data_IF_996241420046
#
_entry.id   IF_996241420046
#
_cell.length_a   1.000
_cell.length_b   1.000
_cell.length_c   1.000
_cell.angle_alpha   90.00
_cell.angle_beta   90.00
_cell.angle_gamma   90.00
#
_symmetry.space_group_name_H-M   'P 1'
#
loop_
_entity.id
_entity.type
_entity.pdbx_description
1 polymer ?
#
# COMPACT_ATOMS: atom_id res chain seq x y z
N UNK A 1 0.16 -69.93 1.79
CA UNK A 1 0.90 -68.70 1.78
C UNK A 1 0.04 -68.01 1.81
N UNK A 2 -0.80 -67.90 2.71
CA UNK A 2 -1.26 -66.33 2.48
C UNK A 2 -1.17 -65.54 3.76
N UNK A 3 0.14 -65.61 4.72
CA UNK A 3 -0.28 -64.95 5.71
C UNK A 3 0.14 -63.29 5.83
N UNK A 4 1.13 -63.08 4.72
CA UNK A 4 2.09 -61.78 4.37
C UNK A 4 1.01 -61.23 2.85
N UNK A 5 0.11 -61.39 2.92
CA UNK A 5 -0.66 -60.57 1.91
C UNK A 5 -2.22 -59.94 2.46
N UNK A 6 -2.92 -60.47 3.29
CA UNK A 6 -3.70 -59.93 4.45
C UNK A 6 -3.07 -58.54 4.60
N UNK A 7 -1.99 -58.38 6.16
CA UNK A 7 -1.79 -57.29 6.14
C UNK A 7 -1.03 -56.14 5.16
N UNK A 8 -0.28 -56.46 3.69
CA UNK A 8 -0.16 -55.71 2.69
C UNK A 8 -2.07 -55.57 2.08
N UNK A 9 -2.89 -56.19 2.32
CA UNK A 9 -4.39 -55.82 1.81
C UNK A 9 -4.37 -54.87 2.85
N UNK A 10 -4.97 -55.20 3.84
CA UNK A 10 -5.17 -54.28 4.78
C UNK A 10 -4.56 -52.51 4.52
N UNK A 11 -3.40 -52.31 4.85
CA UNK A 11 -2.56 -50.93 4.51
C UNK A 11 -2.86 -50.53 2.99
N UNK A 12 -3.11 -51.40 1.88
CA UNK A 12 -3.28 -50.89 0.74
C UNK A 12 -4.90 -50.05 1.07
N UNK A 13 -6.04 -50.83 1.35
CA UNK A 13 -7.32 -50.39 2.00
C UNK A 13 -7.02 -49.12 2.66
N UNK A 14 -6.22 -49.80 3.80
CA UNK A 14 -6.32 -48.05 4.45
C UNK A 14 -5.48 -46.80 4.04
N UNK A 15 -4.86 -47.18 3.09
CA UNK A 15 -3.75 -45.83 2.65
C UNK A 15 -4.80 -45.49 1.22
N UNK A 16 -5.56 -46.05 0.43
CA UNK A 16 -6.33 -46.20 -0.80
C UNK A 16 -7.58 -45.30 0.03
N UNK A 17 -8.33 -45.56 0.83
CA UNK A 17 -9.07 -44.97 1.36
C UNK A 17 -8.57 -43.47 2.08
N UNK A 18 -7.61 -43.66 3.06
CA UNK A 18 -7.31 -42.33 3.54
C UNK A 18 -7.11 -41.22 2.32
N UNK A 19 -6.29 -41.99 0.69
CA UNK A 19 -6.18 -40.90 -0.42
C UNK A 19 -7.66 -40.63 -0.90
N UNK A 20 -7.92 -41.43 -1.44
CA UNK A 20 -9.35 -40.78 -1.90
C UNK A 20 -10.25 -39.30 -0.75
N UNK A 21 -10.49 -40.17 0.30
CA UNK A 21 -10.95 -39.09 1.31
C UNK A 21 -10.04 -37.81 0.98
N UNK A 22 -9.00 -37.83 1.03
CA UNK A 22 -7.82 -36.59 1.06
C UNK A 22 -8.07 -35.99 0.24
N UNK A 23 -8.06 -36.54 -1.35
CA UNK A 23 -8.49 -35.87 -2.28
C UNK A 23 -10.13 -35.21 -2.37
N UNK A 24 -10.88 -35.83 -2.03
CA UNK A 24 -12.54 -35.73 -2.35
C UNK A 24 -12.43 -34.19 -1.54
N UNK A 25 -12.15 -34.44 0.01
CA UNK A 25 -11.91 -33.24 1.26
C UNK A 25 -11.05 -31.90 0.79
N UNK A 26 -9.80 -32.41 0.17
CA UNK A 26 -8.80 -30.87 -0.43
C UNK A 26 -9.98 -30.67 -1.83
N UNK A 27 -10.18 -31.41 -2.33
CA UNK A 27 -11.22 -30.68 -3.91
C UNK A 27 -12.33 -30.00 -3.22
N UNK A 28 -13.27 -30.32 -2.02
CA UNK A 28 -14.04 -29.40 -1.47
C UNK A 28 -14.00 -28.41 -0.66
N UNK A 29 -12.83 -28.66 -0.18
CA UNK A 29 -12.17 -27.46 0.80
C UNK A 29 -11.47 -26.13 -0.41
N UNK A 30 -11.22 -26.21 -1.11
CA UNK A 30 -10.83 -25.76 -2.48
C UNK A 30 -11.97 -24.30 -3.05
N UNK A 31 -13.09 -25.50 -3.36
CA UNK A 31 -13.55 -25.00 -3.74
C UNK A 31 -14.68 -23.90 -3.05
N UNK A 32 -13.86 -23.68 -1.58
CA UNK A 32 -14.98 -22.50 -1.37
C UNK A 32 -14.95 -21.15 -1.32
N UNK A 33 -15.17 -20.39 -2.22
CA UNK A 33 -15.08 -19.28 -2.84
C UNK A 33 -15.37 -18.43 -1.44
N UNK A 34 -14.41 -17.76 -1.50
CA UNK A 34 -14.54 -16.57 -0.49
C UNK A 34 -14.88 -15.39 -1.01
N UNK A 35 -15.87 -14.59 -0.30
CA UNK A 35 -16.11 -13.44 -0.94
C UNK A 35 -14.75 -12.19 -1.28
N UNK A 36 -14.76 -11.79 -2.44
CA UNK A 36 -13.88 -11.26 -2.92
C UNK A 36 -13.77 -9.75 -1.59
N UNK A 37 -12.24 -9.67 -0.94
CA UNK A 37 -11.96 -8.76 -0.20
C UNK A 37 -12.39 -7.15 -0.72
N UNK A 38 -11.95 -6.80 -1.56
CA UNK A 38 -12.27 -5.50 -2.40
C UNK A 38 -13.45 -6.14 -3.91
N UNK A 39 -13.80 -5.02 -3.86
CA UNK A 39 -14.91 -4.72 -5.11
C UNK A 39 -14.23 -4.99 -6.23
N UNK A 40 -14.63 -5.32 -7.76
CA UNK A 40 -14.22 -5.37 -8.63
C UNK A 40 -13.00 -4.21 -8.84
N UNK A 41 -12.20 -3.99 -9.65
CA UNK A 41 -11.01 -3.05 -9.93
C UNK A 41 -11.68 -2.25 -11.75
N UNK A 42 -12.30 -1.24 -11.23
CA UNK A 42 -12.92 -1.04 -12.41
C UNK A 42 -11.61 0.11 -13.36
N UNK A 43 -10.77 0.31 -12.85
CA UNK A 43 -9.23 0.98 -13.70
C UNK A 43 -8.88 -0.20 -14.48
N UNK A 44 -8.33 -1.14 -13.79
CA UNK A 44 -8.03 -2.34 -14.75
C UNK A 44 -9.18 -3.12 -15.44
N UNK A 45 -10.41 -3.09 -15.41
CA UNK A 45 -11.75 -3.33 -16.38
C UNK A 45 -11.14 -2.12 -17.53
N UNK A 46 -11.23 -0.84 -17.20
CA UNK A 46 -11.40 0.29 -18.10
C UNK A 46 -10.12 0.39 -19.15
N UNK A 47 -8.50 -0.47 -18.40
CA UNK A 47 -7.77 -0.47 -19.53
C UNK A 47 -7.84 -1.66 -20.21
N UNK A 48 -8.28 -2.89 -19.74
CA UNK A 48 -8.07 -3.85 -20.59
C UNK A 48 -9.44 -4.14 -21.65
N UNK A 49 -10.35 -3.38 -21.29
CA UNK A 49 -11.48 -2.70 -22.35
C UNK A 49 -11.09 -1.65 -23.67
N UNK A 50 -9.82 -0.96 -23.06
CA UNK A 50 -8.87 0.12 -23.59
C UNK A 50 -8.37 -0.84 -24.70
N UNK A 51 -7.65 -1.81 -24.28
CA UNK A 51 -6.69 -2.59 -24.54
C UNK A 51 -7.24 -3.68 -26.25
N UNK A 52 -8.86 -3.89 -25.80
CA UNK A 52 -9.87 -4.37 -26.81
C UNK A 52 -10.42 -3.74 -28.05
N UNK A 53 -9.82 -2.91 -27.75
CA UNK A 53 -10.79 -1.47 -28.49
C UNK A 53 -9.84 -1.43 -29.63
N UNK A 54 -10.22 -2.22 -31.43
CA UNK A 54 -9.91 -2.09 -31.97
C UNK A 54 -9.80 -1.01 -33.18
N UNK A 55 -10.95 -0.30 -33.41
CA UNK A 55 -11.88 0.75 -34.31
C UNK A 55 -12.35 1.71 -33.51
N UNK A 56 -11.83 2.79 -33.34
CA UNK A 56 -10.26 3.12 -33.64
C UNK A 56 -9.30 2.78 -32.54
N UNK A 57 -8.32 2.55 -32.57
CA UNK A 57 -7.21 1.45 -31.70
C UNK A 57 -7.25 3.16 -30.88
N UNK A 58 -6.56 2.79 -29.35
CA UNK A 58 -6.97 3.29 -28.74
C UNK A 58 -5.33 4.07 -28.80
N UNK A 59 -5.19 5.41 -28.46
CA UNK A 59 -4.11 6.05 -28.44
C UNK A 59 -2.85 5.60 -27.38
N UNK A 60 -1.82 5.84 -27.50
CA UNK A 60 -0.55 5.05 -26.36
C UNK A 60 -0.32 5.98 -25.52
N UNK A 61 -0.40 7.40 -25.25
CA UNK A 61 -0.95 7.79 -24.45
C UNK A 61 -2.03 7.77 -23.50
N UNK A 62 -3.06 8.00 -24.16
CA UNK A 62 -4.37 7.57 -23.14
C UNK A 62 -4.25 5.74 -22.35
N UNK A 63 -3.21 4.72 -23.41
CA UNK A 63 -3.04 3.36 -22.53
C UNK A 63 -2.22 3.81 -21.63
N UNK A 64 -1.16 4.72 -21.70
CA UNK A 64 0.02 4.76 -20.61
C UNK A 64 -0.97 5.71 -18.87
N UNK A 65 -1.83 6.52 -19.97
CA UNK A 65 -2.41 7.41 -18.84
C UNK A 65 -3.42 6.11 -18.11
N UNK A 66 -4.01 5.69 -18.64
CA UNK A 66 -4.79 4.77 -18.10
C UNK A 66 -4.26 3.24 -17.00
N UNK A 67 -3.06 2.83 -17.31
CA UNK A 67 -1.94 2.19 -16.95
C UNK A 67 -1.62 2.85 -15.33
N UNK A 68 -1.77 4.00 -15.31
CA UNK A 68 -0.95 5.05 -14.02
C UNK A 68 -2.22 5.05 -13.30
N UNK A 69 -3.56 5.14 -13.91
CA UNK A 69 -4.73 5.06 -12.99
C UNK A 69 -5.09 3.97 -12.75
N UNK A 70 -4.93 2.86 -13.22
CA UNK A 70 -4.37 0.71 -12.61
C UNK A 70 -3.74 1.47 -11.38
N UNK A 71 -2.78 1.59 -12.06
CA UNK A 71 -1.81 1.92 -10.48
C UNK A 71 -1.94 2.55 -9.15
N UNK A 72 -1.97 3.73 -9.72
CA UNK A 72 -2.41 4.33 -8.50
C UNK A 72 -3.84 3.95 -7.45
N UNK A 73 -4.62 3.23 -8.03
CA UNK A 73 -5.97 2.11 -7.50
C UNK A 73 -5.32 1.01 -6.67
N UNK A 74 -3.94 0.63 -7.14
CA UNK A 74 -3.25 -0.35 -6.92
C UNK A 74 -2.45 0.04 -5.53
N UNK A 75 -1.85 1.04 -5.59
CA UNK A 75 -1.50 1.85 -4.69
C UNK A 75 -2.06 2.25 -2.98
N UNK A 76 -3.29 2.43 -3.62
CA UNK A 76 -4.51 3.02 -2.94
C UNK A 76 -5.29 1.35 -1.76
N UNK A 77 -4.89 0.44 -2.48
CA UNK A 77 -5.33 -1.14 -2.32
C UNK A 77 -4.37 -1.17 -1.19
N UNK A 78 -3.05 -1.39 -2.05
CA UNK A 78 -1.97 -1.39 -0.63
C UNK A 78 -2.24 -1.15 0.39
N UNK A 79 -1.65 0.39 0.52
CA UNK A 79 -2.28 1.03 1.78
C UNK A 79 -3.30 0.83 2.60
N UNK A 80 -4.50 -0.06 2.43
CA UNK A 80 -5.84 -0.56 2.88
C UNK A 80 -5.38 -1.91 3.23
N UNK A 81 -4.37 -2.82 2.77
CA UNK A 81 -4.28 -4.02 3.55
C UNK A 81 -2.78 -3.79 4.37
N UNK A 82 -1.92 -2.97 4.19
CA UNK A 82 -1.10 -2.55 5.56
C UNK A 82 -1.99 -1.82 6.48
N UNK A 83 -2.90 -1.39 6.86
CA UNK A 83 -3.65 -0.50 7.70
C UNK A 83 -4.68 -2.08 8.18
N UNK A 84 -5.26 -2.62 7.10
CA UNK A 84 -6.42 -3.63 7.59
C UNK A 84 -6.28 -4.51 8.37
N UNK A 85 -4.85 -5.22 7.89
CA UNK A 85 -4.24 -6.23 8.14
C UNK A 85 -3.74 -6.90 10.09
N UNK A 86 -2.90 -5.85 10.31
CA UNK A 86 -2.56 -5.94 11.64
C UNK A 86 -4.25 -5.47 12.55
N UNK A 87 -5.12 -4.39 11.72
CA UNK A 87 -6.08 -4.59 13.21
C UNK A 87 -7.38 -6.00 12.70
N UNK A 88 -7.24 -6.80 11.66
CA UNK A 88 -8.21 -7.34 11.73
C UNK A 88 -7.70 -8.27 12.25
N UNK A 89 -5.76 -8.57 12.24
CA UNK A 89 -5.16 -9.97 13.08
C UNK A 89 -5.34 -9.87 14.20
N UNK A 90 -5.70 -8.80 15.58
CA UNK A 90 -6.17 -8.38 16.60
C UNK A 90 -7.35 -8.73 17.13
N UNK A 91 -8.46 -8.61 15.79
CA UNK A 91 -9.94 -8.97 15.92
C UNK A 91 -10.46 -10.33 15.65
N UNK A 92 -9.25 -11.46 14.73
CA UNK A 92 -9.28 -12.47 14.80
C UNK A 92 -8.35 -13.37 15.84
N UNK A 93 -7.85 -12.68 17.20
CA UNK A 93 -7.25 -13.29 18.46
C UNK A 93 -8.39 -13.11 18.87
N UNK A 94 -9.12 -12.34 19.08
CA UNK A 94 -10.22 -11.82 20.10
C UNK A 94 -11.67 -12.88 19.55
N UNK A 95 -11.57 -13.75 18.45
CA UNK A 95 -12.75 -14.67 18.09
C UNK A 95 -13.80 -13.03 17.99
N UNK A 96 -13.45 -12.26 17.40
CA UNK A 96 -14.93 -11.22 16.88
C UNK A 96 -15.06 -10.97 15.47
N UNK A 97 -14.20 -11.98 14.38
CA UNK A 97 -14.26 -12.09 13.08
C UNK A 97 -14.25 -13.47 12.71
N UNK A 98 -14.66 -14.09 11.97
CA UNK A 98 -14.36 -15.14 11.24
C UNK A 98 -13.15 -15.39 10.65
N UNK A 99 -12.52 -16.94 10.67
CA UNK A 99 -10.92 -17.13 9.56
C UNK A 99 -11.41 -16.84 8.09
N UNK A 100 -12.72 -16.84 7.76
CA UNK A 100 -13.21 -16.77 5.83
C UNK A 100 -12.60 -15.06 5.87
N UNK A 101 -13.11 -14.17 6.64
CA UNK A 101 -12.29 -13.10 6.19
C UNK A 101 -10.74 -13.03 6.27
N UNK A 102 -10.08 -13.53 7.06
CA UNK A 102 -9.10 -13.39 7.13
C UNK A 102 -8.19 -13.73 6.23
N UNK A 103 -8.91 -15.33 5.58
CA UNK A 103 -7.97 -15.97 4.79
C UNK A 103 -8.40 -14.73 3.09
N UNK A 104 -9.70 -14.44 3.19
CA UNK A 104 -10.13 -13.61 1.74
C UNK A 104 -9.01 -12.54 2.25
N UNK A 105 -8.88 -11.84 2.84
CA UNK A 105 -7.96 -10.73 2.96
C UNK A 105 -6.25 -11.41 2.91
N UNK A 106 -5.77 -12.27 2.82
CA UNK A 106 -4.85 -13.26 2.67
C UNK A 106 -4.55 -13.38 1.06
N UNK A 107 -6.00 -13.76 0.58
CA UNK A 107 -5.79 -13.88 -0.47
C UNK A 107 -5.96 -13.13 -1.89
N UNK A 108 -6.44 -11.72 -1.15
CA UNK A 108 -6.56 -10.55 -1.78
C UNK A 108 -5.51 -9.96 -1.89
N UNK A 109 -4.04 -10.30 -1.09
CA UNK A 109 -2.94 -9.79 -0.23
C UNK A 109 -2.04 -10.04 -1.95
N UNK A 110 -2.43 -11.39 -2.13
CA UNK A 110 -1.47 -12.66 -3.50
C UNK A 110 -2.01 -11.60 -4.56
N UNK A 111 -3.26 -11.62 -4.60
CA UNK A 111 -4.13 -11.25 -5.66
C UNK A 111 -3.64 -9.76 -6.58
N UNK A 112 -3.56 -9.03 -5.32
CA UNK A 112 -2.75 -7.58 -5.45
C UNK A 112 -1.31 -7.33 -5.94
N UNK A 113 -0.47 -8.76 -5.09
CA UNK A 113 0.77 -8.56 -5.16
C UNK A 113 1.17 -9.04 -6.57
N UNK A 114 0.60 -10.13 -7.42
CA UNK A 114 0.37 -10.53 -8.74
C UNK A 114 -0.04 -9.49 -9.54
N UNK A 115 -0.78 -8.58 -9.34
CA UNK A 115 -1.29 -7.16 -10.26
C UNK A 115 -0.71 -6.24 -10.29
N UNK A 116 0.31 -5.89 -9.17
CA UNK A 116 1.62 -4.93 -9.03
C UNK A 116 2.29 -6.01 -9.98
N UNK A 117 3.12 -7.27 -10.19
CA UNK A 117 4.23 -7.85 -10.94
C UNK A 117 3.49 -7.45 -12.37
N UNK A 118 2.04 -8.01 -12.40
CA UNK A 118 1.69 -7.07 -14.11
C UNK A 118 1.69 -6.04 -14.88
N UNK A 119 1.21 -4.93 -13.71
CA UNK A 119 1.27 -3.75 -14.26
C UNK A 119 3.05 -3.19 -14.22
N UNK A 120 3.99 -3.95 -13.38
CA UNK A 120 5.20 -3.46 -14.02
C UNK A 120 5.86 -4.14 -15.13
N UNK A 121 5.37 -5.54 -15.19
CA UNK A 121 5.51 -6.34 -16.88
C UNK A 121 5.01 -5.01 -17.91
N UNK A 122 3.94 -4.71 -17.57
CA UNK A 122 3.34 -4.09 -19.03
C UNK A 122 4.17 -2.69 -19.08
N UNK A 123 4.23 -2.10 -17.94
CA UNK A 123 5.01 -0.78 -17.49
C UNK A 123 6.35 -0.48 -18.38
N UNK A 124 6.89 -1.81 -18.30
CA UNK A 124 7.84 -2.22 -18.79
C UNK A 124 8.13 -2.29 -20.55
N UNK A 125 6.89 -2.99 -21.05
CA UNK A 125 6.71 -3.14 -22.10
C UNK A 125 6.40 -2.01 -23.06
N UNK A 126 5.99 -0.98 -22.06
CA UNK A 126 6.04 0.66 -22.92
C UNK A 126 6.94 1.18 -22.92
N UNK A 127 7.74 1.12 -22.02
CA UNK A 127 9.00 2.15 -22.10
C UNK A 127 9.96 1.06 -21.13
N UNK A 128 11.03 0.65 -21.61
CA UNK A 128 11.92 0.23 -20.64
C UNK A 128 12.53 1.03 -19.39
N UNK A 129 12.45 0.34 -18.50
CA UNK A 129 12.54 0.91 -16.84
C UNK A 129 11.28 1.30 -16.09
N UNK A 130 10.38 1.94 -16.86
CA UNK A 130 9.39 2.61 -16.63
C UNK A 130 8.48 1.51 -15.19
N UNK A 131 8.80 0.61 -14.96
CA UNK A 131 8.34 -0.26 -13.80
C UNK A 131 8.57 -0.28 -12.44
N UNK A 132 9.71 0.25 -12.47
CA UNK A 132 10.23 0.63 -11.40
C UNK A 132 10.28 1.83 -10.58
N UNK A 133 9.53 3.13 -11.90
CA UNK A 133 9.10 4.67 -11.43
C UNK A 133 7.66 4.42 -11.44
N UNK A 134 6.68 3.73 -12.15
CA UNK A 134 5.39 3.98 -12.22
C UNK A 134 4.41 3.79 -10.91
N UNK A 135 4.90 3.05 -9.66
CA UNK A 135 4.32 2.90 -7.87
C UNK A 135 4.87 3.77 -7.61
N UNK A 136 6.13 4.57 -7.38
CA UNK A 136 6.32 5.63 -7.02
C UNK A 136 5.55 6.79 -7.28
N UNK A 137 5.41 7.18 -8.88
CA UNK A 137 4.45 8.63 -8.90
C UNK A 137 2.98 8.40 -9.19
N UNK A 138 2.56 6.77 -9.21
CA UNK A 138 1.13 6.76 -8.79
C UNK A 138 0.85 6.62 -6.97
N UNK A 139 1.97 6.90 -6.58
CA UNK A 139 1.80 7.28 -4.72
C UNK A 139 1.64 8.37 -4.69
N UNK A 140 2.97 9.38 -5.31
CA UNK A 140 2.48 11.33 -5.21
C UNK A 140 1.12 11.38 -5.99
N UNK A 141 0.83 11.02 -6.56
CA UNK A 141 -0.21 11.37 -7.60
C UNK A 141 -1.45 10.94 -6.99
N UNK A 142 -1.22 10.23 -6.36
CA UNK A 142 -3.02 9.89 -5.42
C UNK A 142 -3.10 10.78 -3.87
N UNK A 143 -1.29 10.64 -3.81
CA UNK A 143 -1.37 12.24 -2.55
C UNK A 143 -1.54 13.17 -2.87
N UNK A 144 -1.19 13.96 -4.13
CA UNK A 144 -2.28 15.09 -4.69
C UNK A 144 -3.00 15.24 -4.63
N UNK A 145 -4.08 14.05 -5.03
CA UNK A 145 -5.49 14.15 -6.03
C UNK A 145 -6.16 14.37 -4.56
N UNK A 146 -5.84 13.23 -3.00
CA UNK A 146 -6.34 13.52 -2.14
C UNK A 146 -6.06 14.94 -1.43
N UNK A 147 -5.07 15.86 -1.56
CA UNK A 147 -5.10 16.72 -0.86
C UNK A 147 -6.04 17.73 -1.71
N UNK A 148 -6.13 17.56 -3.27
CA UNK A 148 -6.95 18.37 -3.88
C UNK A 148 -8.36 18.74 -3.45
N UNK A 149 -8.59 17.04 -3.56
CA UNK A 149 -10.26 16.69 -3.27
C UNK A 149 -10.87 17.51 -2.08
N UNK A 150 -9.17 17.36 -0.90
CA UNK A 150 -9.48 18.25 0.28
C UNK A 150 -9.90 19.72 0.40
N UNK A 151 -9.04 20.18 -0.56
CA UNK A 151 -9.54 21.94 -0.76
C UNK A 151 -10.63 22.46 -1.34
N UNK A 152 -10.61 21.41 -2.69
CA UNK A 152 -12.05 21.61 -3.36
C UNK A 152 -13.38 21.76 -2.20
N UNK A 153 -13.42 20.59 -1.24
CA UNK A 153 -14.55 20.25 -0.59
C UNK A 153 -14.34 21.51 0.68
N UNK A 154 -13.33 22.01 0.64
CA UNK A 154 -13.59 23.20 1.70
C UNK A 154 -14.83 23.85 1.32
N UNK A 155 -14.72 24.53 1.00
CA UNK A 155 -16.26 25.62 0.71
C UNK A 155 -17.69 24.91 0.72
N UNK A 156 -18.11 24.06 0.39
CA UNK A 156 -18.87 23.28 1.08
C UNK A 156 -19.17 22.51 2.46
N UNK A 157 -17.37 22.47 3.29
CA UNK A 157 -18.19 21.77 4.29
C UNK A 157 -17.97 23.16 5.25
N UNK A 158 -17.27 24.41 4.64
CA UNK A 158 -17.70 25.54 5.39
C UNK A 158 -19.68 26.42 5.35
N UNK A 159 -19.95 25.63 3.77
CA UNK A 159 -21.14 26.25 4.09
C UNK A 159 -21.83 25.30 5.19
N UNK A 160 -21.43 24.11 4.84
CA UNK A 160 -22.62 23.07 5.88
C UNK A 160 -22.36 23.52 7.10
N UNK A 161 -20.86 23.69 7.61
CA UNK A 161 -21.02 23.83 8.89
C UNK A 161 -21.74 25.49 9.29
N UNK A 162 -21.61 26.30 8.56
CA UNK A 162 -22.34 27.52 8.63
C UNK A 162 -24.11 27.64 8.85
N UNK A 163 -24.28 26.22 8.08
CA UNK A 163 -26.21 26.33 8.28
C UNK A 163 -26.38 25.20 9.72
N UNK A 164 -25.16 24.43 9.50
CA UNK A 164 -25.39 23.83 10.59
C UNK A 164 -25.44 24.18 12.39
N UNK A 165 -24.52 25.31 12.36
CA UNK A 165 -24.02 25.88 13.63
C UNK A 165 -24.68 27.35 13.90
N UNK A 166 -25.00 27.89 12.49
CA UNK A 166 -25.50 29.61 12.21
C UNK A 166 -24.34 29.96 13.05
N UNK A 167 -23.18 29.94 13.06
CA UNK A 167 -21.76 31.12 13.57
C UNK A 167 -21.15 31.06 12.21
N UNK A 168 -21.45 32.47 11.64
CA UNK A 168 -20.58 32.85 10.60
C UNK A 168 -19.35 32.65 10.74
N UNK A 169 -18.39 32.08 9.94
CA UNK A 169 -16.84 32.09 10.40
C UNK A 169 -16.34 33.74 10.13
N UNK A 170 -15.86 34.40 11.04
CA UNK A 170 -15.03 34.82 10.93
C UNK A 170 -13.66 34.95 10.49
N UNK A 171 -13.60 35.02 9.62
CA UNK A 171 -11.77 35.25 8.87
C UNK A 171 -11.71 36.57 9.20
N UNK A 172 -10.40 36.20 10.30
CA UNK A 172 -9.49 37.32 10.69
C UNK A 172 -8.27 36.99 9.30
N UNK A 173 -8.22 37.82 8.11
CA UNK A 173 -7.55 37.98 7.49
C UNK A 173 -6.32 38.19 7.75
N UNK A 174 -5.18 37.85 8.19
CA UNK A 174 -3.69 37.98 8.33
C UNK A 174 -3.07 37.22 8.16
N UNK A 175 -3.16 36.96 6.61
CA UNK A 175 -2.10 37.02 5.41
C UNK A 175 -1.11 38.04 5.34
N UNK A 176 -0.09 37.46 5.48
CA UNK A 176 0.98 38.96 5.68
C UNK A 176 1.26 39.25 4.84
N UNK A 177 1.51 40.64 4.34
CA UNK A 177 1.19 41.56 3.27
C UNK A 177 2.64 40.61 2.39
N UNK A 178 2.78 40.28 0.98
CA UNK A 178 3.62 39.64 0.01
C UNK A 178 4.90 41.42 0.09
N UNK A 179 6.05 40.79 0.31
CA UNK A 179 7.05 42.06 -0.01
C UNK A 179 7.05 42.55 -1.52
N UNK A 180 6.89 43.77 -1.63
CA UNK A 180 6.86 44.58 -2.96
C UNK A 180 7.79 44.49 -3.57
N UNK A 181 7.90 44.06 -4.75
CA UNK A 181 8.85 43.76 -5.79
C UNK A 181 9.62 45.08 -6.21
N UNK A 182 10.75 45.40 -5.98
CA UNK A 182 11.80 46.75 -6.25
C UNK A 182 12.49 46.49 -7.61
N UNK A 183 12.30 47.04 -8.44
CA UNK A 183 12.99 46.65 -10.10
C UNK A 183 14.51 47.52 -9.58
N UNK A 184 15.45 46.32 -9.81
CA UNK A 184 17.02 46.29 -9.72
C UNK A 184 17.72 46.25 -11.59
N UNK A 185 17.35 47.92 -11.96
CA UNK A 185 18.55 48.23 -12.97
C UNK A 185 19.81 47.59 -13.21
N UNK A 186 19.89 46.91 -14.56
CA UNK A 186 21.19 46.11 -14.90
C UNK A 186 22.94 46.78 -14.25
N UNK A 187 23.54 45.74 -14.51
CA UNK A 187 25.35 46.31 -14.36
C UNK A 187 25.80 44.78 -14.58
N UNK A 188 26.35 44.48 -15.79
CA UNK A 188 27.49 43.80 -15.82
C UNK A 188 28.70 43.97 -15.70
N UNK A 189 29.66 42.77 -15.00
CA UNK A 189 30.87 42.83 -15.29
C UNK A 189 31.47 41.66 -14.25
N UNK A 190 32.21 40.58 -14.71
CA UNK A 190 32.50 39.66 -13.81
C UNK A 190 34.30 39.46 -12.97
N UNK A 191 34.51 38.19 -12.59
CA UNK A 191 35.77 38.09 -11.75
C UNK A 191 35.89 38.51 -10.23
N UNK A 192 36.67 37.66 -9.05
CA UNK A 192 37.94 36.74 -9.24
C UNK A 192 37.31 36.00 -7.64
N UNK A 193 38.12 35.07 -8.11
CA UNK A 193 38.93 34.41 -6.63
C UNK A 193 39.09 34.77 -5.20
N UNK A 194 38.67 33.27 -4.03
CA UNK A 194 39.35 33.53 -3.03
C UNK A 194 38.80 33.59 -1.78
N UNK A 195 38.88 32.93 -0.65
CA UNK A 195 39.08 32.00 -0.24
C UNK A 195 38.80 31.10 1.13
N UNK A 196 39.14 30.11 1.16
CA UNK A 196 38.65 29.51 2.80
C UNK A 196 37.81 28.86 3.23
N UNK A 197 37.55 27.69 3.23
CA UNK A 197 36.81 26.53 4.23
C UNK A 197 37.55 26.19 4.90
N UNK A 198 38.22 25.98 5.98
CA UNK A 198 38.53 25.11 6.49
C UNK A 198 38.07 23.55 7.20
N UNK A 199 38.52 22.71 6.44
CA UNK A 199 38.49 21.10 6.81
C UNK A 199 38.82 20.73 8.33
N UNK A 200 38.16 20.05 9.23
CA UNK A 200 38.27 18.20 9.02
C UNK A 200 37.22 18.62 10.71
N UNK A 201 36.54 17.36 11.08
CA UNK A 201 36.25 16.10 10.88
C UNK A 201 37.11 14.93 11.61
N UNK A 202 36.34 14.15 11.85
CA UNK A 202 36.97 12.39 13.43
C UNK A 202 36.69 13.43 14.64
N UNK A 203 36.52 12.21 15.15
CA UNK A 203 35.96 10.88 15.45
C UNK A 203 35.50 9.68 16.60
N UNK A 204 34.92 9.23 16.69
CA UNK A 204 34.88 8.08 17.20
C UNK A 204 35.09 7.57 18.66
N UNK A 205 34.50 6.88 19.96
CA UNK A 205 34.39 5.79 20.47
C UNK A 205 33.71 5.27 21.85
N UNK A 206 33.32 4.37 21.60
CA UNK A 206 32.31 3.05 22.30
C UNK A 206 33.04 3.11 23.84
N UNK A 207 32.14 2.71 25.17
CA UNK A 207 32.32 1.57 25.71
C UNK A 207 31.16 1.75 26.60
N UNK A 208 30.80 0.39 27.26
CA UNK A 208 30.25 -0.30 28.25
C UNK A 208 30.98 -1.07 29.14
N UNK A 209 30.98 -1.75 30.42
CA UNK A 209 29.89 -2.18 31.33
C UNK A 209 30.25 -2.10 32.59
N UNK A 210 28.91 -1.93 33.48
CA UNK A 210 29.46 -2.48 34.86
C UNK A 210 28.28 -2.57 35.68
N UNK A 211 27.98 -3.57 36.43
CA UNK A 211 27.08 -4.66 37.44
C UNK A 211 28.25 -4.31 39.00
N UNK A 212 26.76 -3.91 39.56
CA UNK A 212 26.93 -4.20 40.93
C UNK A 212 25.80 -4.12 42.46
N UNK A 213 25.05 -5.06 42.92
CA UNK A 213 24.90 -5.56 43.89
C UNK A 213 23.35 -4.95 44.94
N UNK A 214 22.58 -6.12 45.51
CA UNK A 214 21.91 -5.59 46.43
C UNK A 214 22.16 -5.29 47.58
N UNK A 215 20.83 -4.32 48.44
CA UNK A 215 20.77 -4.86 49.68
C UNK A 215 19.49 -4.55 50.31
N UNK A 216 18.60 -5.86 51.11
CA UNK A 216 17.28 -5.34 51.52
C UNK A 216 17.61 -4.81 52.87
N UNK A 217 16.71 -4.26 53.48
CA UNK A 217 15.65 -4.09 54.65
C UNK A 217 14.79 -3.49 54.98
N UNK A 218 13.24 -3.56 54.86
CA UNK A 218 12.69 -4.19 56.43
C UNK A 218 12.37 -2.94 56.91
N UNK A 219 10.68 -2.80 57.33
CA UNK A 219 10.12 -2.38 58.00
C UNK A 219 9.42 -1.08 58.66
N UNK A 220 7.97 -1.05 58.58
CA UNK A 220 7.42 -0.11 59.80
C UNK A 220 7.64 0.93 59.45
N UNK A 221 6.35 1.42 58.52
CA UNK A 221 5.00 2.28 59.83
C UNK A 221 3.62 1.65 59.52
#
# INVERSE_FOLDING_TARGET
>A
MAPVLVPIAYIVIVFGGLFIFSFFYRKHTSTQAYEPYFSSHPERNAYVTLLQKTDPPASDSLLKSALVRRAMADVQRVMRIREDKPALQNLLQKGSIGDDLWNSLISAEKELEAEIMEVVAEANSFVEGWGQVIFPTANEMMANEKMRVVFDNISEAKAELELKYDVKAKITATIGAAPTSQPRSNGLAPSSAGTDSVVSSDGEASSTPGKSAQKKAKKRR
#
